data_IF_798119240457
#
_entry.id   IF_798119240457
#
_cell.length_a   1.000
_cell.length_b   1.000
_cell.length_c   1.000
_cell.angle_alpha   90.00
_cell.angle_beta   90.00
_cell.angle_gamma   90.00
#
_symmetry.space_group_name_H-M   'P 1'
#
loop_
_entity.id
_entity.type
_entity.pdbx_description
1 polymer ?
#
# COMPACT_ATOMS: atom_id res chain seq x y z
N UNK A 1 -2.91 10.81 -15.41
CA UNK A 1 -2.23 9.41 -14.90
C UNK A 1 -1.35 9.69 -14.10
N UNK A 2 -1.27 9.01 -12.60
CA UNK A 2 -0.54 9.01 -11.82
C UNK A 2 0.10 7.24 -11.39
N UNK A 3 1.47 7.21 -11.18
CA UNK A 3 1.38 5.69 -10.69
C UNK A 3 1.66 5.76 -9.72
N UNK A 4 0.93 5.02 -8.53
CA UNK A 4 1.69 5.19 -7.31
C UNK A 4 2.53 3.54 -6.90
N UNK A 5 3.77 3.65 -6.66
CA UNK A 5 4.56 2.76 -6.09
C UNK A 5 4.30 2.38 -4.24
N UNK A 6 4.20 1.00 -4.27
CA UNK A 6 4.23 0.39 -2.39
C UNK A 6 5.31 -0.39 -2.70
N UNK A 7 6.54 0.27 -1.36
CA UNK A 7 7.55 -0.03 -1.83
C UNK A 7 8.13 -0.44 0.11
N UNK A 8 8.73 -1.53 0.03
CA UNK A 8 8.90 -2.09 1.54
C UNK A 8 10.29 -1.24 2.11
N UNK A 9 10.24 -0.89 3.08
CA UNK A 9 11.71 -0.58 3.88
C UNK A 9 11.78 -1.43 4.96
N UNK A 10 12.52 -2.26 4.40
CA UNK A 10 12.99 -3.52 5.41
C UNK A 10 14.21 -2.71 6.57
N UNK A 11 14.10 -2.95 7.55
CA UNK A 11 14.47 -2.87 8.95
C UNK A 11 14.32 -4.01 9.99
N UNK A 12 15.14 -4.88 10.35
CA UNK A 12 14.62 -6.11 11.16
C UNK A 12 13.97 -5.90 12.28
N UNK A 13 13.02 -6.73 12.38
CA UNK A 13 12.44 -7.68 13.60
C UNK A 13 12.88 -7.12 14.88
N UNK A 14 11.14 -6.31 15.15
CA UNK A 14 11.17 -6.81 16.70
C UNK A 14 9.99 -7.71 16.88
N UNK A 15 10.00 -8.84 17.61
CA UNK A 15 9.09 -9.64 18.01
C UNK A 15 8.22 -8.94 19.12
N UNK A 16 6.90 -8.42 18.64
CA UNK A 16 5.83 -7.28 19.23
C UNK A 16 4.65 -8.24 18.92
N UNK A 17 4.00 -8.58 19.77
CA UNK A 17 2.07 -9.07 20.00
C UNK A 17 1.39 -7.95 18.54
N UNK A 18 1.08 -8.76 17.90
CA UNK A 18 0.08 -8.17 17.46
C UNK A 18 -1.49 -7.77 18.54
N UNK A 19 -0.96 -6.26 18.59
CA UNK A 19 -2.07 -5.29 19.13
C UNK A 19 -3.30 -4.88 18.18
N UNK A 20 -4.75 -5.69 18.61
CA UNK A 20 -5.25 -5.63 17.68
C UNK A 20 -5.65 -3.55 18.14
N UNK A 21 -5.21 -2.67 17.26
CA UNK A 21 -5.53 -1.71 17.67
C UNK A 21 -7.20 -1.40 16.92
N UNK A 22 -7.66 -0.45 17.88
CA UNK A 22 -8.98 0.23 17.28
C UNK A 22 -9.25 0.45 16.03
N UNK A 23 -9.78 0.44 15.14
CA UNK A 23 -10.08 1.21 13.80
C UNK A 23 -9.60 2.42 13.96
N UNK A 24 -8.44 2.71 13.47
CA UNK A 24 -7.89 4.17 13.44
C UNK A 24 -8.42 4.53 12.45
N UNK A 25 -9.12 6.02 12.45
CA UNK A 25 -9.57 6.41 11.37
C UNK A 25 -8.21 7.72 10.72
N UNK A 26 -7.46 6.78 9.87
CA UNK A 26 -6.25 7.03 9.32
C UNK A 26 -5.86 8.66 8.66
N UNK A 27 -7.02 9.14 8.04
CA UNK A 27 -7.02 10.21 8.12
C UNK A 27 -6.96 11.55 8.87
N UNK A 28 -7.58 11.81 9.93
CA UNK A 28 -7.80 12.13 11.00
C UNK A 28 -6.64 11.81 12.09
N UNK A 29 -6.45 10.79 12.39
CA UNK A 29 -5.74 10.22 13.68
C UNK A 29 -4.32 9.68 13.63
N UNK A 30 -3.97 10.31 12.77
CA UNK A 30 -2.72 9.92 12.52
C UNK A 30 -2.02 11.61 12.72
N UNK A 31 -0.52 11.44 13.11
CA UNK A 31 0.12 12.68 13.24
C UNK A 31 1.36 12.54 12.02
N UNK A 32 1.28 13.61 11.05
CA UNK A 32 1.98 13.43 10.02
C UNK A 32 2.94 14.47 10.05
N UNK A 33 4.37 13.98 9.40
CA UNK A 33 5.21 15.34 9.53
C UNK A 33 5.48 15.40 8.01
N UNK A 34 6.24 16.47 7.17
CA UNK A 34 7.28 16.46 6.35
C UNK A 34 8.12 16.80 6.58
N UNK A 35 8.84 15.81 5.70
CA UNK A 35 10.09 15.63 5.87
C UNK A 35 11.21 16.49 5.24
N UNK A 36 11.02 17.63 4.88
CA UNK A 36 11.76 18.49 4.77
C UNK A 36 12.11 19.56 6.08
N UNK A 37 11.16 19.38 6.51
CA UNK A 37 11.19 20.63 7.39
C UNK A 37 11.01 20.24 8.83
N UNK A 38 10.12 18.93 8.87
CA UNK A 38 9.78 18.02 10.17
C UNK A 38 8.40 18.55 10.70
N UNK A 39 7.85 19.71 10.32
CA UNK A 39 6.30 20.23 10.29
C UNK A 39 5.06 19.68 10.30
N UNK A 40 4.15 19.36 11.25
CA UNK A 40 3.06 18.56 10.88
C UNK A 40 2.49 18.75 10.07
N UNK A 41 2.36 18.22 9.01
CA UNK A 41 1.32 17.98 7.93
C UNK A 41 -0.43 17.13 8.04
N UNK A 42 -1.19 17.94 7.77
CA UNK A 42 -2.62 16.96 7.91
C UNK A 42 -2.62 16.12 6.16
N UNK A 43 -3.92 15.42 6.60
CA UNK A 43 -3.99 14.76 5.31
C UNK A 43 -4.67 15.82 4.16
N UNK A 44 -4.86 16.72 4.14
CA UNK A 44 -5.69 17.83 2.65
C UNK A 44 -3.82 18.12 2.67
N UNK A 45 -2.99 18.38 2.96
CA UNK A 45 -1.67 18.62 2.54
C UNK A 45 -0.78 17.70 2.28
N UNK A 46 -1.00 16.89 2.49
CA UNK A 46 -0.65 15.38 1.27
C UNK A 46 -1.08 15.04 0.80
N UNK A 47 -2.25 15.19 0.39
CA UNK A 47 -3.42 15.57 -0.95
C UNK A 47 -2.70 16.38 -1.99
N UNK A 48 -2.65 17.78 -1.71
CA UNK A 48 -2.21 18.63 -2.09
C UNK A 48 -0.67 18.46 -3.18
N UNK A 49 0.05 17.82 -2.26
CA UNK A 49 1.55 17.30 -2.95
C UNK A 49 1.41 16.56 -3.63
N UNK A 50 0.62 14.75 -3.33
CA UNK A 50 0.04 14.19 -4.10
C UNK A 50 -0.66 14.69 -5.60
N UNK A 51 -1.17 15.81 -5.53
CA UNK A 51 -1.69 16.42 -6.88
C UNK A 51 -0.81 17.06 -7.28
N UNK A 52 0.55 17.47 -7.39
CA UNK A 52 2.09 17.78 -7.80
C UNK A 52 2.84 16.51 -8.23
N UNK A 53 2.54 15.57 -7.78
CA UNK A 53 3.72 14.39 -7.95
C UNK A 53 2.96 13.25 -9.28
N UNK A 54 3.85 13.31 -9.98
CA UNK A 54 3.88 11.92 -11.29
C UNK A 54 3.92 10.36 -10.80
N UNK A 55 4.39 10.53 -9.52
CA UNK A 55 4.85 9.14 -9.29
C UNK A 55 4.87 9.24 -7.64
N UNK A 56 3.95 8.70 -6.99
CA UNK A 56 4.02 8.46 -5.28
C UNK A 56 4.57 7.36 -5.07
N UNK A 57 5.73 7.31 -3.82
CA UNK A 57 5.93 6.32 -3.23
C UNK A 57 6.14 6.14 -1.81
N UNK A 58 5.09 4.99 -1.76
CA UNK A 58 4.70 4.58 -0.10
C UNK A 58 5.29 3.68 0.60
N UNK A 59 6.21 4.00 1.60
CA UNK A 59 7.06 2.93 2.15
C UNK A 59 6.12 2.22 3.12
N UNK A 60 6.61 1.01 3.55
CA UNK A 60 5.91 0.28 4.63
C UNK A 60 6.88 -0.66 5.45
N UNK A 61 6.22 -0.63 6.41
CA UNK A 61 6.70 -2.04 7.24
C UNK A 61 5.54 -2.78 7.53
N UNK A 62 5.98 -4.51 7.25
CA UNK A 62 5.03 -5.54 7.08
C UNK A 62 4.42 -6.16 8.49
N UNK A 63 3.44 -6.24 7.76
CA UNK A 63 2.59 -6.52 9.11
C UNK A 63 1.89 -5.12 10.00
N UNK A 64 2.16 -4.12 9.62
CA UNK A 64 1.64 -2.57 10.62
C UNK A 64 0.22 -2.67 9.77
N UNK A 65 -0.90 -2.91 10.57
CA UNK A 65 -2.14 -2.98 10.17
C UNK A 65 -2.58 -1.53 10.08
N UNK A 66 -2.05 -0.24 10.82
CA UNK A 66 -2.24 1.29 10.79
C UNK A 66 -1.59 2.00 9.58
N UNK A 67 -0.29 1.01 8.98
CA UNK A 67 -0.05 0.99 7.76
C UNK A 67 -0.30 1.00 6.41
N UNK A 68 -0.88 -0.27 6.34
CA UNK A 68 -1.60 -0.91 5.57
C UNK A 68 -3.52 -0.17 5.67
N UNK A 69 -3.88 0.26 6.19
CA UNK A 69 -4.97 1.30 6.66
C UNK A 69 -4.49 2.65 5.72
N UNK A 70 -3.55 3.09 6.07
CA UNK A 70 -2.87 4.63 5.50
C UNK A 70 -2.41 4.29 4.14
N UNK A 71 -1.97 3.27 3.47
CA UNK A 71 -1.61 3.04 2.50
C UNK A 71 -2.81 3.11 0.95
N UNK A 72 -3.74 2.09 1.63
CA UNK A 72 -5.35 2.12 1.64
C UNK A 72 -5.97 3.31 1.57
N UNK A 73 -6.27 4.11 2.38
CA UNK A 73 -6.64 5.64 2.09
C UNK A 73 -5.87 6.44 0.93
N UNK A 74 -4.82 6.35 0.71
CA UNK A 74 -4.11 6.81 -0.06
C UNK A 74 -4.30 6.47 -1.36
N UNK A 75 -4.41 5.29 -1.48
CA UNK A 75 -5.30 4.45 -2.71
C UNK A 75 -6.52 4.90 -3.28
N UNK A 76 -6.92 5.15 -2.67
CA UNK A 76 -8.68 5.01 -2.56
C UNK A 76 -8.82 6.63 -2.68
N UNK A 77 -8.41 7.55 -2.38
CA UNK A 77 -7.87 9.13 -2.21
C UNK A 77 -7.68 9.49 -3.65
N UNK A 78 -6.46 8.61 -4.16
CA UNK A 78 -5.79 8.73 -5.21
C UNK A 78 -6.59 8.48 -6.57
N UNK A 79 -7.27 7.23 -6.53
CA UNK A 79 -8.39 6.47 -7.66
C UNK A 79 -9.42 7.67 -7.54
N UNK A 80 -10.04 8.33 -7.01
CA UNK A 80 -11.52 8.93 -6.60
C UNK A 80 -10.94 10.46 -7.24
N UNK A 81 -10.18 10.60 -7.00
CA UNK A 81 -9.67 11.82 -7.77
C UNK A 81 -9.26 12.09 -9.30
N UNK A 82 -7.81 11.12 -9.28
CA UNK A 82 -7.40 10.72 -10.56
C UNK A 82 -7.80 9.39 -11.24
N UNK A 83 -9.18 8.82 -11.83
CA UNK A 83 -8.93 7.42 -12.08
C UNK A 83 -8.20 6.78 -12.82
N UNK A 84 -7.40 7.25 -13.54
CA UNK A 84 -7.09 6.89 -14.63
C UNK A 84 -5.17 6.82 -14.01
N UNK A 85 -5.10 6.81 -12.67
CA UNK A 85 -3.94 6.01 -12.23
C UNK A 85 -3.89 4.71 -11.98
N UNK A 86 -2.33 4.44 -11.70
CA UNK A 86 -2.36 2.76 -11.70
C UNK A 86 -1.39 2.98 -10.05
N UNK A 87 -1.58 1.60 -9.79
CA UNK A 87 -1.23 0.77 -8.28
C UNK A 87 0.01 -0.06 -8.75
N UNK A 88 0.77 0.18 -8.41
CA UNK A 88 2.36 -0.78 -8.63
C UNK A 88 2.47 -1.23 -7.21
N UNK A 89 2.54 -2.66 -6.86
CA UNK A 89 2.93 -3.61 -5.70
C UNK A 89 4.10 -3.91 -5.83
N UNK A 90 5.14 -4.20 -4.73
CA UNK A 90 6.29 -5.06 -4.28
C UNK A 90 5.67 -6.36 -4.61
N UNK A 91 5.00 -7.15 -4.06
CA UNK A 91 4.48 -8.31 -3.94
C UNK A 91 4.23 -9.04 -5.32
N UNK A 92 3.90 -8.07 -6.05
CA UNK A 92 4.09 -8.58 -7.97
C UNK A 92 5.22 -8.67 -8.71
N UNK A 93 5.62 -9.41 -9.40
CA UNK A 93 6.53 -9.42 -10.44
C UNK A 93 6.23 -8.63 -11.85
N UNK A 94 6.56 -7.95 -12.80
CA UNK A 94 6.11 -7.22 -13.79
C UNK A 94 5.87 -8.48 -14.93
N UNK A 95 6.27 -9.44 -14.55
CA UNK A 95 6.44 -10.95 -15.43
C UNK A 95 4.56 -11.51 -15.29
N UNK A 96 3.94 -11.32 -14.14
CA UNK A 96 2.64 -11.20 -13.24
C UNK A 96 1.69 -10.92 -13.67
N UNK A 97 1.88 -9.65 -14.88
CA UNK A 97 0.71 -8.87 -14.86
C UNK A 97 -0.59 -9.39 -15.34
N UNK A 98 -0.78 -10.40 -16.43
CA UNK A 98 -1.61 -10.93 -17.02
C UNK A 98 -2.10 -11.94 -15.95
N UNK A 99 -1.64 -12.46 -15.07
CA UNK A 99 -2.68 -13.31 -14.12
C UNK A 99 -3.38 -12.32 -13.12
N UNK A 100 -2.55 -11.10 -12.62
CA UNK A 100 -3.36 -9.84 -12.19
C UNK A 100 -4.43 -9.36 -12.86
N UNK A 101 -4.48 -8.94 -14.47
CA UNK A 101 -5.70 -8.88 -15.38
C UNK A 101 -6.39 -9.92 -15.74
N UNK A 102 -6.03 -11.38 -15.30
CA UNK A 102 -7.10 -12.43 -15.35
C UNK A 102 -8.28 -12.63 -14.15
N UNK A 103 -7.78 -11.70 -13.12
CA UNK A 103 -8.20 -11.93 -12.09
C UNK A 103 -8.94 -10.46 -11.80
N UNK A 104 -8.77 -9.22 -11.91
CA UNK A 104 -9.57 -8.07 -12.11
C UNK A 104 -10.93 -8.32 -13.41
N UNK A 105 -10.37 -9.25 -13.98
CA UNK A 105 -11.70 -9.36 -14.88
C UNK A 105 -12.19 -10.77 -15.06
N UNK A 106 -12.00 -10.97 -13.43
CA UNK A 106 -13.26 -12.27 -12.74
C UNK A 106 -13.46 -13.46 -13.80
N UNK A 107 -12.08 -13.59 -14.67
CA UNK A 107 -11.61 -15.10 -14.99
C UNK A 107 -11.15 -16.10 -14.62
N UNK A 108 -10.58 -15.97 -12.96
CA UNK A 108 -9.60 -16.35 -12.24
C UNK A 108 -10.57 -16.16 -10.65
N UNK A 109 -10.61 -17.18 -9.63
CA UNK A 109 -10.79 -16.77 -8.26
C UNK A 109 -9.47 -16.34 -7.63
N UNK A 110 -9.72 -16.07 -6.32
CA UNK A 110 -8.66 -15.72 -5.94
C UNK A 110 -8.16 -16.74 -5.30
N UNK A 111 -8.27 -18.11 -4.82
CA UNK A 111 -7.64 -19.49 -4.91
C UNK A 111 -6.68 -19.46 -6.34
N UNK A 112 -7.03 -19.61 -7.55
CA UNK A 112 -6.37 -19.90 -8.40
C UNK A 112 -5.36 -18.29 -8.87
N UNK A 113 -5.87 -17.56 -8.47
CA UNK A 113 -4.59 -15.99 -8.50
C UNK A 113 -3.66 -16.27 -7.64
N UNK A 114 -3.89 -16.54 -6.35
CA UNK A 114 -2.96 -17.09 -5.32
C UNK A 114 -1.54 -18.36 -5.73
N UNK A 115 -2.38 -18.68 -6.43
CA UNK A 115 -1.69 -20.49 -6.86
C UNK A 115 -0.57 -19.53 -8.02
N UNK A 116 -0.90 -19.00 -9.22
CA UNK A 116 -0.55 -18.59 -10.33
C UNK A 116 0.84 -17.17 -10.01
N UNK A 117 0.26 -16.65 -8.74
CA UNK A 117 1.01 -15.44 -7.96
C UNK A 117 2.48 -15.88 -7.48
N UNK A 118 3.62 -15.71 -7.45
CA UNK A 118 4.50 -15.74 -6.31
C UNK A 118 4.18 -15.01 -4.88
N UNK A 119 3.15 -15.43 -4.67
CA UNK A 119 2.67 -15.51 -3.34
C UNK A 119 2.86 -16.86 -2.37
N UNK A 120 3.11 -17.47 -2.72
CA UNK A 120 3.45 -18.76 -2.15
C UNK A 120 4.88 -19.00 -1.49
N UNK A 121 5.78 -17.88 -1.70
CA UNK A 121 6.70 -17.75 -1.36
C UNK A 121 6.89 -16.83 0.00
N UNK A 122 6.02 -16.06 -0.30
CA UNK A 122 5.95 -14.96 0.52
C UNK A 122 4.85 -14.99 2.30
N UNK A 123 4.04 -16.06 1.81
CA UNK A 123 2.87 -16.67 2.83
C UNK A 123 3.59 -17.57 3.83
N UNK A 124 4.36 -17.78 3.26
CA UNK A 124 5.67 -18.80 4.37
C UNK A 124 6.68 -18.30 5.61
N UNK A 125 6.45 -16.95 4.89
CA UNK A 125 7.68 -15.98 5.55
C UNK A 125 6.90 -15.02 6.83
N UNK A 126 5.32 -14.64 6.75
CA UNK A 126 4.36 -14.02 7.69
C UNK A 126 3.92 -14.98 8.72
N UNK A 127 4.33 -16.27 8.80
CA UNK A 127 3.78 -16.99 9.25
C UNK A 127 4.80 -18.03 10.70
N UNK A 128 5.65 -16.70 11.18
CA UNK A 128 6.36 -17.41 12.20
C UNK A 128 6.21 -15.75 13.90
#
# INVERSE_FOLDING_TARGET
>A
MRVLVVVCAGLAGCAGSVRVVEPVDVRAGLVMYSGGDGESVDWAQIMDAVAGADVIVLGEEHDDAVGHAFQLAIVQDVLQRWPDSAVSMEMFDRTEQAVVDDYLADFIDIETFQERTANTRWLKLSRQ
#
